data_IF_367534044140
#
_entry.id   IF_367534044140
#
_cell.length_a   1.000
_cell.length_b   1.000
_cell.length_c   1.000
_cell.angle_alpha   90.00
_cell.angle_beta   90.00
_cell.angle_gamma   90.00
#
_symmetry.space_group_name_H-M   'P 1'
#
loop_
_entity.id
_entity.type
_entity.pdbx_description
1 polymer ?
#
# COMPACT_ATOMS: atom_id res chain seq x y z
N UNK A 1 -32.46 11.69 -144.83
CA UNK A 1 -32.95 10.96 -143.99
C UNK A 1 -31.69 9.96 -142.79
N UNK A 2 -30.67 9.21 -142.91
CA UNK A 2 -30.10 8.89 -141.97
C UNK A 2 -29.33 9.29 -140.56
N UNK A 3 -28.84 10.97 -141.04
CA UNK A 3 -28.22 11.59 -140.33
C UNK A 3 -29.32 12.36 -138.95
N UNK A 4 -30.88 12.42 -139.17
CA UNK A 4 -31.46 12.97 -138.03
C UNK A 4 -31.92 11.64 -136.88
N UNK A 5 -31.64 10.73 -137.48
CA UNK A 5 -32.22 9.52 -136.37
C UNK A 5 -31.02 9.03 -135.45
N UNK A 6 -29.59 9.07 -135.93
CA UNK A 6 -28.50 9.23 -135.17
C UNK A 6 -28.45 9.94 -134.26
N UNK A 7 -28.79 11.27 -134.38
CA UNK A 7 -29.36 11.98 -133.26
C UNK A 7 -30.02 11.98 -132.24
N UNK A 8 -31.17 11.67 -132.77
CA UNK A 8 -31.88 11.71 -131.69
C UNK A 8 -31.77 10.28 -131.04
N UNK A 9 -31.29 9.13 -131.22
CA UNK A 9 -30.75 8.06 -130.37
C UNK A 9 -29.75 8.08 -129.24
N UNK A 10 -29.03 9.03 -129.82
CA UNK A 10 -27.70 9.80 -128.75
C UNK A 10 -28.01 10.64 -127.78
N UNK A 11 -29.17 11.57 -128.17
CA UNK A 11 -29.95 12.27 -126.88
C UNK A 11 -30.57 11.24 -126.17
N UNK A 12 -30.98 10.45 -126.56
CA UNK A 12 -31.71 9.53 -125.54
C UNK A 12 -31.13 8.45 -124.52
N UNK A 13 -30.28 8.27 -125.12
CA UNK A 13 -29.36 7.01 -124.55
C UNK A 13 -28.66 8.13 -123.30
N UNK A 14 -28.18 9.49 -123.30
CA UNK A 14 -27.72 10.41 -122.95
C UNK A 14 -28.50 10.66 -121.72
N UNK A 15 -29.68 10.72 -122.30
CA UNK A 15 -30.71 11.18 -120.81
C UNK A 15 -30.91 10.18 -120.11
N UNK A 16 -31.30 8.64 -120.87
CA UNK A 16 -31.19 7.64 -119.78
C UNK A 16 -29.69 7.29 -118.86
N UNK A 17 -28.86 7.73 -119.44
CA UNK A 17 -27.23 7.76 -118.54
C UNK A 17 -27.35 8.65 -117.19
N UNK A 18 -27.97 10.06 -117.71
CA UNK A 18 -28.56 10.82 -116.73
C UNK A 18 -29.40 10.78 -115.52
N UNK A 19 -30.56 10.06 -116.04
CA UNK A 19 -31.23 9.34 -115.16
C UNK A 19 -30.68 7.89 -114.19
N UNK A 20 -30.02 7.62 -115.10
CA UNK A 20 -29.33 6.52 -114.05
C UNK A 20 -28.67 6.79 -112.95
N UNK A 21 -27.76 8.13 -113.31
CA UNK A 21 -26.71 8.37 -112.54
C UNK A 21 -27.47 9.80 -111.55
N UNK A 22 -28.38 9.93 -111.96
CA UNK A 22 -29.42 11.11 -110.95
C UNK A 22 -29.71 9.94 -109.95
N UNK A 23 -30.57 8.98 -110.14
CA UNK A 23 -31.07 8.20 -109.36
C UNK A 23 -29.80 7.11 -108.34
N UNK A 24 -29.00 6.74 -108.61
CA UNK A 24 -27.52 6.28 -107.93
C UNK A 24 -27.15 7.44 -106.94
N UNK A 25 -27.12 8.15 -107.18
CA UNK A 25 -26.62 9.61 -106.53
C UNK A 25 -27.99 9.92 -105.52
N UNK A 26 -28.95 10.44 -105.51
CA UNK A 26 -30.41 9.74 -104.62
C UNK A 26 -30.22 8.59 -103.75
N UNK A 27 -30.20 7.42 -104.19
CA UNK A 27 -29.62 6.27 -103.31
C UNK A 27 -28.39 6.40 -102.59
N UNK A 28 -26.94 6.70 -102.70
CA UNK A 28 -25.94 6.62 -101.94
C UNK A 28 -26.41 8.34 -100.96
N UNK A 29 -27.19 9.35 -101.45
CA UNK A 29 -27.36 9.98 -100.38
C UNK A 29 -28.28 9.76 -99.51
N UNK A 30 -29.28 8.92 -99.66
CA UNK A 30 -30.16 8.01 -98.76
C UNK A 30 -29.44 7.06 -97.65
N UNK A 31 -28.71 6.64 -98.53
CA UNK A 31 -27.59 5.38 -97.79
C UNK A 31 -27.27 6.38 -96.90
N UNK A 32 -26.18 7.52 -97.00
CA UNK A 32 -25.62 8.24 -95.80
C UNK A 32 -26.24 8.81 -94.91
N UNK A 33 -27.77 9.72 -95.29
CA UNK A 33 -28.74 9.87 -94.31
C UNK A 33 -28.91 8.58 -93.87
N UNK A 34 -29.27 7.94 -94.30
CA UNK A 34 -30.00 6.35 -93.43
C UNK A 34 -28.36 5.73 -92.42
N UNK A 35 -27.12 5.85 -92.63
CA UNK A 35 -26.07 5.93 -91.93
C UNK A 35 -25.64 6.75 -90.94
N UNK A 36 -25.59 7.90 -91.07
CA UNK A 36 -25.58 8.67 -90.51
C UNK A 36 -26.57 9.09 -89.20
N UNK A 37 -27.78 8.72 -89.73
CA UNK A 37 -28.85 8.28 -88.44
C UNK A 37 -28.26 7.26 -87.72
N UNK A 38 -28.19 6.14 -88.37
CA UNK A 38 -27.67 4.65 -87.37
C UNK A 38 -26.81 5.22 -86.59
N UNK A 39 -25.70 5.71 -86.87
CA UNK A 39 -24.31 6.59 -86.14
C UNK A 39 -25.09 7.19 -84.96
N UNK A 40 -26.06 8.05 -85.31
CA UNK A 40 -26.55 8.75 -84.19
C UNK A 40 -26.68 8.23 -83.45
N UNK A 41 -27.53 7.17 -83.56
CA UNK A 41 -28.69 6.67 -82.74
C UNK A 41 -28.05 5.81 -82.04
N UNK A 42 -26.93 5.05 -82.62
CA UNK A 42 -25.95 4.13 -81.40
C UNK A 42 -25.22 5.48 -81.02
N UNK A 43 -24.58 6.11 -81.07
CA UNK A 43 -23.93 7.08 -80.25
C UNK A 43 -24.99 7.60 -79.28
N UNK A 44 -26.37 7.84 -79.75
CA UNK A 44 -27.14 8.45 -78.37
C UNK A 44 -27.43 7.40 -77.35
N UNK A 45 -27.92 6.13 -77.81
CA UNK A 45 -28.26 4.97 -77.24
C UNK A 45 -26.45 4.68 -76.41
N UNK A 46 -25.54 4.39 -76.77
CA UNK A 46 -24.28 4.24 -75.91
C UNK A 46 -24.19 4.91 -74.88
N UNK A 47 -24.45 6.44 -75.07
CA UNK A 47 -24.43 7.53 -74.17
C UNK A 47 -25.43 7.32 -73.14
N UNK A 48 -26.28 6.78 -72.97
CA UNK A 48 -27.81 6.74 -72.72
C UNK A 48 -27.30 5.19 -71.25
N UNK A 49 -26.76 3.98 -72.11
CA UNK A 49 -25.96 2.76 -71.36
C UNK A 49 -24.97 3.60 -70.42
N UNK A 50 -23.90 4.17 -71.05
CA UNK A 50 -23.47 4.30 -70.66
C UNK A 50 -23.26 5.52 -69.24
N UNK A 51 -24.42 6.54 -69.24
CA UNK A 51 -25.22 7.05 -68.17
C UNK A 51 -25.74 6.15 -67.28
N UNK A 52 -26.44 5.31 -67.76
CA UNK A 52 -27.19 4.36 -67.06
C UNK A 52 -26.40 3.41 -65.80
N UNK A 53 -24.96 2.94 -66.32
CA UNK A 53 -23.88 2.17 -65.78
C UNK A 53 -23.28 3.08 -65.11
N UNK A 54 -23.09 4.46 -65.02
CA UNK A 54 -22.03 4.92 -64.18
C UNK A 54 -23.12 5.57 -63.19
N UNK A 55 -24.12 5.87 -63.23
CA UNK A 55 -25.32 5.91 -62.14
C UNK A 55 -25.46 4.85 -61.44
N UNK A 56 -25.28 3.76 -61.86
CA UNK A 56 -25.21 2.15 -61.20
C UNK A 56 -23.91 2.44 -60.08
N UNK A 57 -22.84 2.46 -60.72
CA UNK A 57 -21.42 2.36 -60.28
C UNK A 57 -21.20 3.06 -59.22
N UNK A 58 -21.79 4.59 -59.38
CA UNK A 58 -21.73 5.65 -58.54
C UNK A 58 -22.64 4.99 -57.21
N UNK A 59 -24.09 4.89 -57.45
CA UNK A 59 -24.67 4.40 -56.54
C UNK A 59 -24.17 3.19 -55.56
N UNK A 60 -23.67 2.18 -56.12
CA UNK A 60 -22.71 1.14 -55.98
C UNK A 60 -21.71 1.79 -54.71
N UNK A 61 -20.79 2.22 -55.30
CA UNK A 61 -19.49 2.96 -54.42
C UNK A 61 -19.78 3.80 -53.65
N UNK A 62 -21.03 4.58 -53.50
CA UNK A 62 -21.97 5.15 -52.39
C UNK A 62 -21.94 4.12 -51.20
N UNK A 63 -23.21 3.28 -51.54
CA UNK A 63 -23.57 2.36 -51.03
C UNK A 63 -22.43 1.52 -49.94
N UNK A 64 -21.22 0.98 -50.47
CA UNK A 64 -20.16 0.20 -50.46
C UNK A 64 -19.54 1.66 -49.21
N UNK A 65 -19.22 2.49 -50.01
CA UNK A 65 -18.90 3.40 -48.69
C UNK A 65 -19.58 3.85 -47.82
N UNK A 66 -20.85 3.71 -47.39
CA UNK A 66 -21.73 4.04 -46.21
C UNK A 66 -21.89 2.90 -45.55
N UNK A 67 -21.66 1.46 -46.02
CA UNK A 67 -21.70 0.06 -45.45
C UNK A 67 -20.19 0.27 -44.89
N UNK A 68 -19.29 0.40 -45.14
CA UNK A 68 -17.80 0.35 -44.54
C UNK A 68 -18.07 1.29 -43.29
N UNK A 69 -18.36 2.27 -43.18
CA UNK A 69 -18.58 3.34 -42.66
C UNK A 69 -19.24 3.34 -41.27
N UNK A 70 -20.01 2.90 -41.82
CA UNK A 70 -20.97 1.82 -40.58
C UNK A 70 -20.34 1.03 -39.88
N UNK A 71 -20.23 -0.05 -40.39
CA UNK A 71 -19.10 -1.13 -39.89
C UNK A 71 -17.60 -0.48 -39.29
N UNK A 72 -17.43 0.03 -39.66
CA UNK A 72 -16.30 1.16 -38.81
C UNK A 72 -16.74 1.68 -37.63
N UNK A 73 -17.92 2.28 -37.72
CA UNK A 73 -18.41 2.94 -36.63
C UNK A 73 -18.94 1.68 -35.32
N UNK A 74 -19.71 0.76 -35.73
CA UNK A 74 -19.99 -0.10 -34.91
C UNK A 74 -18.83 -1.13 -34.50
N UNK A 75 -17.44 -0.97 -34.51
CA UNK A 75 -16.32 -1.36 -34.08
C UNK A 75 -15.83 -0.70 -33.55
N UNK A 76 -15.85 0.60 -33.43
CA UNK A 76 -15.36 1.90 -32.61
C UNK A 76 -16.01 2.10 -31.48
N UNK A 77 -17.17 2.85 -31.96
CA UNK A 77 -18.25 3.03 -30.85
C UNK A 77 -18.20 2.07 -29.27
N UNK A 78 -18.34 0.26 -29.50
CA UNK A 78 -17.98 -0.19 -28.07
C UNK A 78 -16.44 0.43 -27.73
N UNK A 79 -15.57 0.61 -28.41
CA UNK A 79 -14.15 0.44 -28.28
C UNK A 79 -13.60 1.84 -27.35
N UNK A 80 -14.63 3.05 -27.57
CA UNK A 80 -15.07 4.77 -27.23
C UNK A 80 -15.23 4.06 -25.74
N UNK A 81 -16.96 3.47 -25.61
CA UNK A 81 -17.84 3.67 -24.58
C UNK A 81 -16.62 2.51 -23.48
N UNK A 82 -15.88 1.57 -23.68
CA UNK A 82 -15.37 0.81 -22.79
C UNK A 82 -13.78 1.81 -22.13
N UNK A 83 -13.44 3.02 -23.32
CA UNK A 83 -12.25 3.08 -22.71
C UNK A 83 -12.87 4.55 -21.59
N UNK A 84 -13.81 4.67 -22.37
CA UNK A 84 -14.74 6.20 -21.36
C UNK A 84 -14.64 5.58 -19.89
N UNK A 85 -15.54 4.13 -19.88
CA UNK A 85 -15.84 3.33 -18.59
C UNK A 85 -14.20 3.30 -17.71
N UNK A 86 -13.29 3.11 -18.08
CA UNK A 86 -12.05 2.62 -17.88
C UNK A 86 -11.28 4.16 -17.03
N UNK A 87 -11.68 4.67 -17.96
CA UNK A 87 -11.36 6.23 -17.51
C UNK A 87 -11.72 6.93 -16.24
N UNK A 88 -13.38 6.18 -16.10
CA UNK A 88 -14.50 6.89 -15.29
C UNK A 88 -13.55 5.99 -13.66
N UNK A 89 -13.60 4.29 -14.28
CA UNK A 89 -13.49 3.74 -12.78
C UNK A 89 -11.78 3.72 -12.39
N UNK A 90 -10.79 4.44 -13.24
CA UNK A 90 -9.54 4.48 -12.71
C UNK A 90 -9.51 6.01 -11.56
N UNK A 91 -10.25 7.03 -12.17
CA UNK A 91 -10.19 8.12 -11.70
C UNK A 91 -11.33 7.99 -10.38
N UNK A 92 -12.37 6.96 -10.22
CA UNK A 92 -13.19 6.78 -9.17
C UNK A 92 -12.08 6.01 -8.19
N UNK A 93 -10.99 4.89 -8.59
CA UNK A 93 -10.34 4.25 -7.73
C UNK A 93 -9.21 5.04 -7.26
N UNK A 94 -8.70 5.88 -7.93
CA UNK A 94 -7.22 6.89 -7.34
C UNK A 94 -8.01 7.96 -6.58
N UNK A 95 -9.56 8.01 -6.73
CA UNK A 95 -10.09 9.19 -5.18
C UNK A 95 -10.04 8.53 -4.14
N UNK A 96 -10.85 7.15 -4.06
CA UNK A 96 -11.05 5.99 -3.20
C UNK A 96 -9.70 6.12 -2.17
N UNK A 97 -8.70 5.72 -3.13
CA UNK A 97 -7.16 5.55 -2.78
C UNK A 97 -6.93 6.69 -1.77
N UNK A 98 -6.66 7.86 -2.76
CA UNK A 98 -6.12 8.83 -1.96
C UNK A 98 -7.24 8.97 -0.45
N UNK A 99 -8.24 8.95 -0.16
CA UNK A 99 -9.28 9.04 0.75
C UNK A 99 -8.85 7.95 1.79
N UNK A 100 -8.60 6.71 1.61
CA UNK A 100 -7.81 5.59 2.09
C UNK A 100 -6.17 6.03 3.06
N UNK A 101 -5.44 6.58 2.16
CA UNK A 101 -4.36 7.26 2.31
C UNK A 101 -4.10 8.53 3.51
N UNK A 102 -4.80 9.35 3.20
CA UNK A 102 -5.68 10.40 4.33
C UNK A 102 -5.78 9.83 5.63
N UNK A 103 -7.35 8.68 5.63
CA UNK A 103 -7.61 7.81 6.72
C UNK A 103 -6.47 7.28 7.48
N UNK A 104 -5.79 6.42 6.83
CA UNK A 104 -4.18 5.90 7.40
C UNK A 104 -3.70 6.87 8.05
N UNK A 105 -3.12 7.63 7.30
CA UNK A 105 -2.16 9.00 7.83
C UNK A 105 -2.89 9.65 9.00
N UNK A 106 -4.21 9.75 9.50
CA UNK A 106 -4.60 10.53 10.72
C UNK A 106 -4.65 9.55 11.75
N UNK A 107 -4.74 7.68 11.06
CA UNK A 107 -5.12 7.48 12.32
C UNK A 107 -3.94 6.93 12.89
N UNK A 108 -2.74 6.98 11.50
CA UNK A 108 -1.22 6.91 12.44
C UNK A 108 -0.95 8.25 13.16
N UNK A 109 -1.06 9.20 13.14
CA UNK A 109 -1.15 10.85 13.98
C UNK A 109 -1.65 10.34 14.83
N UNK A 110 -2.73 10.00 15.02
CA UNK A 110 -3.93 9.66 16.31
C UNK A 110 -3.07 8.55 16.74
N UNK A 111 -2.28 7.94 16.30
CA UNK A 111 -1.61 6.77 17.31
C UNK A 111 -0.48 7.41 17.73
N UNK A 112 0.51 7.85 17.06
CA UNK A 112 1.28 9.08 17.50
C UNK A 112 1.21 9.91 18.69
N UNK A 113 0.08 10.42 18.59
CA UNK A 113 -0.13 11.41 19.71
C UNK A 113 -0.71 10.90 21.16
N UNK A 114 -1.42 9.92 20.89
CA UNK A 114 -1.80 9.05 22.10
C UNK A 114 -0.61 8.05 22.74
N UNK A 115 -0.15 7.71 21.91
CA UNK A 115 1.57 7.17 22.52
C UNK A 115 2.44 7.65 23.41
N UNK A 116 2.62 9.28 22.62
CA UNK A 116 3.37 9.90 23.57
C UNK A 116 2.49 10.70 24.54
N UNK A 117 1.21 10.78 24.75
CA UNK A 117 0.61 11.28 25.88
C UNK A 117 0.22 10.22 26.80
N UNK A 118 0.31 8.62 26.21
CA UNK A 118 0.38 7.70 27.09
C UNK A 118 1.60 7.35 27.76
N UNK A 119 2.65 8.05 27.03
CA UNK A 119 4.34 7.90 27.78
C UNK A 119 4.14 9.04 28.84
N UNK A 120 3.81 10.04 28.72
CA UNK A 120 3.85 11.10 29.36
C UNK A 120 3.13 11.05 30.73
N UNK A 121 1.90 10.79 30.69
CA UNK A 121 0.79 9.99 31.87
C UNK A 121 1.85 8.89 32.32
N UNK A 122 2.21 7.90 31.83
CA UNK A 122 2.72 6.97 33.11
C UNK A 122 3.92 7.24 33.14
N UNK A 123 5.02 8.26 32.68
CA UNK A 123 6.06 9.00 33.29
C UNK A 123 5.71 9.69 34.78
N UNK A 124 4.30 10.34 34.69
CA UNK A 124 4.06 11.47 35.23
C UNK A 124 3.52 10.49 36.43
N UNK A 125 2.41 9.36 35.93
CA UNK A 125 2.25 8.30 36.81
C UNK A 125 3.47 7.13 38.07
N UNK A 126 4.30 7.37 37.06
CA UNK A 126 5.48 6.59 37.41
C UNK A 126 6.30 8.05 38.59
N UNK A 127 6.40 8.97 38.62
CA UNK A 127 6.38 9.93 39.39
C UNK A 127 5.84 10.07 40.26
N UNK A 128 4.85 10.10 40.33
CA UNK A 128 3.74 10.34 41.38
C UNK A 128 3.55 9.30 42.22
N UNK A 129 4.00 7.99 42.18
CA UNK A 129 3.66 6.85 42.59
C UNK A 129 4.83 7.13 43.58
N UNK A 130 6.17 7.17 42.92
CA UNK A 130 7.20 7.14 43.42
C UNK A 130 7.64 8.09 44.64
N UNK A 131 6.41 9.27 44.91
CA UNK A 131 7.15 10.13 45.48
C UNK A 131 7.25 9.85 47.06
N UNK A 132 7.25 9.04 47.60
CA UNK A 132 7.28 8.45 49.09
C UNK A 132 7.89 6.93 49.18
N UNK A 133 8.84 7.44 50.16
CA UNK A 133 9.68 5.76 50.24
C UNK A 133 8.69 4.57 50.62
N UNK A 134 7.76 4.53 51.34
CA UNK A 134 6.78 3.82 51.77
C UNK A 134 5.99 3.76 50.36
N UNK A 135 5.03 4.35 49.43
CA UNK A 135 4.40 3.60 48.06
C UNK A 135 5.53 3.21 47.32
N UNK A 136 6.61 3.63 47.14
CA UNK A 136 7.49 2.68 46.49
C UNK A 136 8.14 1.36 46.53
N UNK A 137 8.25 0.93 48.07
CA UNK A 137 8.01 -0.24 47.99
C UNK A 137 6.64 -1.31 47.81
N UNK A 138 5.69 -0.83 48.20
CA UNK A 138 4.03 -1.41 48.20
C UNK A 138 4.07 -1.53 46.75
N UNK A 139 4.68 -0.48 45.57
CA UNK A 139 4.39 -0.97 44.32
C UNK A 139 5.18 -1.70 43.59
N UNK A 140 6.60 -1.48 44.08
CA UNK A 140 7.66 -2.91 43.86
C UNK A 140 6.76 -4.55 44.23
N UNK A 141 6.23 -4.62 45.16
CA UNK A 141 5.37 -5.71 45.40
C UNK A 141 4.32 -6.10 45.02
N UNK A 142 3.77 -5.07 44.43
CA UNK A 142 2.25 -5.56 43.98
C UNK A 142 2.70 -5.78 42.54
N UNK A 143 3.89 -5.46 41.88
CA UNK A 143 4.57 -5.77 40.54
C UNK A 143 4.46 -7.79 40.63
N UNK A 144 5.49 -7.79 41.62
CA UNK A 144 5.95 -8.60 41.65
C UNK A 144 4.79 -10.01 41.78
N UNK A 145 3.90 -9.33 42.48
CA UNK A 145 2.73 -10.17 42.77
C UNK A 145 2.15 -10.71 41.61
N UNK A 146 1.79 -9.93 40.49
CA UNK A 146 1.14 -9.51 39.19
C UNK A 146 1.98 -10.54 38.14
N UNK A 147 3.20 -10.56 38.84
CA UNK A 147 4.08 -11.26 37.53
C UNK A 147 4.31 -12.73 38.35
N UNK A 148 4.04 -13.39 39.52
CA UNK A 148 3.58 -14.89 39.90
C UNK A 148 2.39 -14.98 39.69
N UNK A 149 1.43 -14.57 39.91
CA UNK A 149 0.27 -14.98 39.45
C UNK A 149 0.05 -14.81 37.59
N UNK A 150 0.64 -14.77 36.43
CA UNK A 150 0.91 -14.15 34.86
C UNK A 150 1.92 -15.48 34.98
N UNK A 151 2.63 -15.88 35.79
CA UNK A 151 3.32 -17.11 35.82
C UNK A 151 2.82 -18.79 36.57
N UNK A 152 1.89 -18.42 36.79
CA UNK A 152 0.77 -19.44 37.39
C UNK A 152 0.94 -19.93 39.00
N UNK A 153 1.84 -18.97 39.88
CA UNK A 153 2.20 -19.20 40.45
C UNK A 153 1.37 -19.05 42.01
N UNK A 154 0.81 -19.65 43.01
CA UNK A 154 -0.29 -19.39 43.80
C UNK A 154 0.59 -19.00 45.03
N UNK A 155 -0.31 -17.84 45.21
CA UNK A 155 -0.42 -17.13 46.57
C UNK A 155 -0.23 -18.06 47.46
N UNK A 156 0.29 -18.05 48.74
CA UNK A 156 0.44 -19.04 50.14
C UNK A 156 1.02 -20.70 49.78
N UNK A 157 1.39 -20.62 48.53
CA UNK A 157 1.45 -22.36 47.89
C UNK A 157 2.81 -22.13 47.33
N UNK A 158 2.80 -21.29 46.41
CA UNK A 158 4.21 -21.42 45.53
C UNK A 158 5.29 -19.73 45.93
N UNK A 159 4.41 -18.44 46.78
CA UNK A 159 5.39 -17.71 46.96
C UNK A 159 4.15 -17.15 48.32
N UNK A 160 5.19 -16.37 49.31
CA UNK A 160 4.96 -16.12 50.61
C UNK A 160 5.34 -14.72 50.83
N UNK A 161 4.49 -13.67 51.04
CA UNK A 161 4.81 -12.41 51.33
C UNK A 161 5.50 -11.83 52.82
N UNK A 162 6.05 -11.23 52.99
CA UNK A 162 6.83 -10.66 54.50
C UNK A 162 7.11 -11.92 55.58
N UNK A 163 7.77 -13.10 54.93
CA UNK A 163 8.01 -13.85 56.06
C UNK A 163 8.99 -13.42 57.21
N UNK A 164 9.04 -13.51 58.18
CA UNK A 164 10.10 -13.44 59.48
C UNK A 164 10.15 -14.65 59.60
N UNK A 165 11.63 -14.96 58.96
CA UNK A 165 12.70 -16.04 59.41
C UNK A 165 13.32 -16.06 60.54
N UNK A 166 13.54 -17.27 60.91
CA UNK A 166 14.11 -17.50 62.21
C UNK A 166 15.24 -16.63 63.03
N UNK A 167 16.11 -15.56 61.70
CA UNK A 167 17.02 -15.10 62.41
C UNK A 167 16.43 -13.65 62.75
N UNK A 168 15.02 -13.21 62.74
CA UNK A 168 14.31 -12.00 62.53
C UNK A 168 14.36 -10.90 61.24
N UNK A 169 14.89 -11.68 60.14
CA UNK A 169 15.43 -11.37 58.82
C UNK A 169 13.98 -11.46 58.42
N UNK A 170 13.29 -10.14 56.95
CA UNK A 170 12.12 -10.28 56.69
C UNK A 170 12.61 -10.20 55.09
N UNK A 171 12.47 -10.46 54.16
CA UNK A 171 12.32 -10.55 52.97
C UNK A 171 11.08 -10.06 52.63
N UNK A 172 10.92 -9.05 51.55
CA UNK A 172 9.84 -8.98 50.81
C UNK A 172 8.99 -10.12 49.88
N UNK A 173 9.85 -11.15 49.65
CA UNK A 173 8.73 -12.28 48.90
C UNK A 173 9.79 -13.48 49.42
N UNK A 174 9.55 -14.47 49.44
CA UNK A 174 9.67 -15.79 49.34
C UNK A 174 9.24 -16.43 48.31
N UNK A 175 9.90 -17.46 47.43
CA UNK A 175 9.18 -17.98 46.48
C UNK A 175 9.40 -19.59 46.61
N UNK A 176 9.12 -20.67 46.99
CA UNK A 176 9.39 -21.85 46.67
C UNK A 176 9.48 -22.44 45.11
N UNK A 177 10.70 -23.15 45.00
CA UNK A 177 10.78 -23.62 43.73
C UNK A 177 10.22 -25.05 43.91
N UNK A 178 9.99 -25.64 42.70
CA UNK A 178 10.07 -27.11 42.27
C UNK A 178 11.19 -28.25 43.08
N UNK A 179 11.26 -29.26 43.69
CA UNK A 179 12.72 -29.62 44.40
C UNK A 179 13.24 -28.80 45.54
N UNK A 180 12.30 -28.38 46.73
CA UNK A 180 12.74 -27.60 47.64
C UNK A 180 13.41 -26.38 47.69
N UNK A 181 13.94 -26.18 46.62
CA UNK A 181 14.81 -24.59 46.87
C UNK A 181 13.70 -23.63 46.99
N UNK A 182 14.44 -22.61 47.68
CA UNK A 182 13.78 -21.49 47.94
C UNK A 182 14.08 -20.12 48.31
N UNK A 183 13.56 -18.88 47.33
CA UNK A 183 14.10 -18.04 46.54
C UNK A 183 13.75 -16.49 47.34
N UNK A 184 14.41 -16.14 48.10
CA UNK A 184 14.10 -14.79 48.97
C UNK A 184 14.61 -13.55 47.54
N UNK A 185 13.46 -12.52 47.66
CA UNK A 185 13.33 -11.62 46.59
C UNK A 185 13.02 -10.20 47.60
N UNK A 186 13.91 -9.61 47.62
CA UNK A 186 13.67 -8.13 48.04
C UNK A 186 13.71 -7.38 46.66
N UNK A 187 12.58 -6.12 47.28
CA UNK A 187 12.23 -5.04 45.63
C UNK A 187 12.93 -3.90 46.32
N UNK A 188 13.66 -3.68 46.97
CA UNK A 188 14.05 -2.23 47.32
C UNK A 188 14.91 -1.54 46.68
N UNK A 189 15.20 -1.40 45.54
CA UNK A 189 15.81 -0.51 44.57
C UNK A 189 15.54 0.71 44.85
N UNK A 190 15.93 1.90 45.20
CA UNK A 190 15.88 3.28 45.30
C UNK A 190 16.23 4.07 44.18
N UNK A 191 14.91 4.38 43.27
CA UNK A 191 15.56 4.65 42.01
C UNK A 191 15.31 6.60 42.32
N UNK A 192 15.62 7.09 43.22
CA UNK A 192 15.88 8.28 43.61
C UNK A 192 16.14 9.12 42.98
N UNK A 193 17.71 8.63 42.72
CA UNK A 193 18.42 9.83 41.74
C UNK A 193 18.09 9.57 40.42
N UNK A 194 17.86 8.24 39.45
CA UNK A 194 17.12 8.26 38.46
C UNK A 194 16.32 9.01 38.44
N UNK A 195 15.06 9.16 38.92
CA UNK A 195 13.98 9.83 38.70
C UNK A 195 14.27 11.39 38.82
N UNK A 196 15.11 11.81 39.36
CA UNK A 196 15.72 12.83 39.50
C UNK A 196 16.35 13.36 38.25
N UNK A 197 17.09 12.34 37.89
CA UNK A 197 17.72 12.55 36.67
C UNK A 197 16.94 12.55 35.00
N UNK A 198 15.77 12.02 35.36
CA UNK A 198 14.72 11.99 34.65
C UNK A 198 14.13 13.33 33.98
N UNK A 199 14.10 14.52 35.18
CA UNK A 199 13.39 15.32 35.47
C UNK A 199 14.61 16.44 34.77
N UNK A 200 15.80 16.20 34.69
CA UNK A 200 16.91 17.54 33.63
C UNK A 200 17.17 17.01 32.20
N UNK A 201 17.41 18.03 31.97
CA UNK A 201 17.76 18.10 30.49
C UNK A 201 19.27 17.28 29.88
N UNK A 202 19.56 16.79 29.14
CA UNK A 202 20.59 16.13 28.97
C UNK A 202 22.28 16.90 29.07
N UNK A 203 22.93 16.31 30.22
CA UNK A 203 24.25 17.18 30.45
C UNK A 203 24.55 16.54 31.64
N UNK A 204 25.88 17.52 32.16
CA UNK A 204 26.36 16.96 33.33
C UNK A 204 25.84 17.16 34.85
N UNK A 205 24.87 17.28 34.83
CA UNK A 205 24.10 17.26 36.17
C UNK A 205 23.11 16.31 35.99
N UNK A 206 22.54 15.93 34.87
CA UNK A 206 22.31 14.21 34.45
C UNK A 206 23.02 13.44 34.31
N UNK A 207 24.17 13.43 34.25
CA UNK A 207 25.33 12.41 34.30
C UNK A 207 25.64 11.93 35.75
N UNK A 208 25.78 13.29 36.08
CA UNK A 208 26.04 12.99 38.42
C UNK A 208 25.00 12.22 39.00
N UNK A 209 23.66 12.51 38.29
CA UNK A 209 23.02 11.69 38.94
C UNK A 209 22.46 10.14 38.70
N UNK A 210 22.72 9.98 37.54
CA UNK A 210 23.22 8.46 36.80
C UNK A 210 23.95 7.72 37.52
N UNK A 211 25.44 8.43 37.82
CA UNK A 211 26.26 7.97 38.64
C UNK A 211 25.93 7.61 39.52
N UNK A 212 25.44 8.58 40.47
CA UNK A 212 25.06 8.25 42.12
C UNK A 212 23.59 7.52 42.13
N UNK A 213 22.81 7.08 40.98
CA UNK A 213 21.81 6.01 40.90
C UNK A 213 22.30 4.76 41.00
N UNK A 214 23.62 4.36 40.30
CA UNK A 214 24.49 3.12 39.79
C UNK A 214 25.29 3.08 41.36
N UNK A 215 25.73 3.81 41.72
CA UNK A 215 26.60 3.72 42.99
C UNK A 215 25.52 3.52 44.20
N UNK A 216 23.95 4.14 44.13
CA UNK A 216 23.70 3.59 45.55
C UNK A 216 22.67 1.81 44.92
N UNK A 217 22.59 1.63 43.72
CA UNK A 217 22.36 0.14 43.54
C UNK A 217 23.59 -0.93 44.01
N UNK A 218 24.75 -0.46 43.40
CA UNK A 218 26.19 -1.09 44.13
C UNK A 218 25.87 -1.27 45.57
N UNK A 219 25.45 -0.13 46.14
CA UNK A 219 25.03 -0.41 47.53
C UNK A 219 24.49 -1.38 48.17
N UNK A 220 23.43 -1.33 47.22
CA UNK A 220 22.31 -2.14 48.11
C UNK A 220 22.42 -3.69 47.68
N UNK A 221 23.18 -4.16 46.41
CA UNK A 221 23.93 -5.46 46.25
C UNK A 221 24.81 -5.65 47.52
N UNK A 222 25.97 -5.11 47.99
CA UNK A 222 26.28 -5.02 49.52
C UNK A 222 25.32 -5.35 50.45
N UNK A 223 24.37 -4.36 50.77
CA UNK A 223 23.42 -4.59 51.74
C UNK A 223 22.90 -6.03 51.56
N UNK A 224 22.19 -6.36 50.33
CA UNK A 224 21.46 -7.55 50.19
C UNK A 224 22.63 -9.00 50.80
N UNK A 225 23.74 -8.98 49.66
CA UNK A 225 24.51 -9.89 50.33
C UNK A 225 25.05 -10.40 51.84
N UNK A 226 24.94 -8.90 52.57
CA UNK A 226 25.11 -8.89 53.95
C UNK A 226 24.18 -9.73 54.68
N UNK A 227 23.04 -9.68 54.11
CA UNK A 227 21.97 -10.20 54.85
C UNK A 227 21.78 -11.68 54.83
N UNK A 228 22.49 -12.09 54.20
CA UNK A 228 22.54 -13.53 54.33
C UNK A 228 21.61 -14.81 54.20
N UNK A 229 20.47 -14.08 53.80
CA UNK A 229 19.33 -14.70 53.69
C UNK A 229 19.16 -16.54 53.02
N UNK A 230 20.29 -16.32 52.50
CA UNK A 230 20.74 -17.86 51.88
C UNK A 230 21.00 -18.55 52.99
N UNK A 231 21.82 -18.55 54.33
CA UNK A 231 22.10 -18.98 55.28
C UNK A 231 21.38 -19.72 56.11
N UNK A 232 19.70 -19.13 56.13
CA UNK A 232 18.79 -19.30 57.22
C UNK A 232 17.28 -19.97 56.74
N UNK A 233 17.56 -19.80 55.23
CA UNK A 233 16.15 -20.54 54.47
C UNK A 233 16.59 -22.03 54.45
N UNK A 234 15.53 -23.00 54.32
CA UNK A 234 16.06 -24.53 54.21
C UNK A 234 15.76 -24.61 52.49
N UNK A 235 16.53 -24.91 51.72
CA UNK A 235 16.75 -25.21 50.07
C UNK A 235 17.86 -25.14 49.91
N UNK A 236 18.06 -25.76 48.45
CA UNK A 236 19.64 -25.46 47.82
C UNK A 236 19.67 -24.43 46.85
N UNK A 237 19.13 -22.94 47.31
CA UNK A 237 18.83 -21.92 46.08
C UNK A 237 19.93 -20.91 46.87
N UNK A 238 21.48 -20.67 46.49
CA UNK A 238 22.40 -19.92 47.33
C UNK A 238 22.36 -18.38 46.80
N UNK A 239 20.86 -17.88 46.41
CA UNK A 239 21.15 -16.56 45.94
C UNK A 239 20.24 -15.81 46.19
N UNK A 240 20.39 -14.55 46.10
CA UNK A 240 19.39 -13.32 46.22
C UNK A 240 18.69 -12.79 45.21
N UNK A 241 17.63 -12.35 44.97
CA UNK A 241 16.68 -11.43 44.05
C UNK A 241 16.84 -10.02 44.32
N UNK A 242 17.61 -9.32 43.89
CA UNK A 242 17.35 -7.89 44.11
C UNK A 242 16.23 -7.75 42.31
N UNK A 243 14.86 -7.15 42.94
CA UNK A 243 13.93 -7.10 41.89
C UNK A 243 14.11 -5.22 41.56
N UNK A 244 14.06 -5.00 40.18
CA UNK A 244 14.08 -3.79 39.81
C UNK A 244 12.96 -3.92 39.09
N UNK A 245 11.97 -2.70 39.32
CA UNK A 245 10.77 -2.29 38.91
C UNK A 245 10.48 -1.57 37.49
N UNK A 246 11.65 -0.70 36.92
CA UNK A 246 12.11 -0.69 36.05
C UNK A 246 13.06 -0.50 34.91
N UNK A 247 13.08 -1.62 33.87
CA UNK A 247 13.84 -1.77 32.95
C UNK A 247 14.96 -0.72 32.72
N UNK A 248 14.17 0.43 32.33
CA UNK A 248 14.83 1.80 32.37
C UNK A 248 15.99 2.17 33.44
N UNK A 249 15.48 1.90 34.34
CA UNK A 249 16.22 1.95 35.38
C UNK A 249 17.62 0.96 35.87
N UNK A 250 17.10 -0.29 35.47
CA UNK A 250 18.65 -1.04 35.33
C UNK A 250 19.40 -0.41 34.36
N UNK A 251 18.79 -0.52 32.89
CA UNK A 251 19.82 0.01 31.76
C UNK A 251 21.16 1.48 32.36
N UNK A 252 19.93 2.20 32.77
CA UNK A 252 20.82 3.42 32.88
C UNK A 252 22.26 3.33 33.96
N UNK A 253 21.74 2.37 35.31
CA UNK A 253 22.78 1.74 36.08
C UNK A 253 23.36 0.72 35.37
N UNK A 254 23.77 0.15 34.39
CA UNK A 254 24.60 -0.87 33.65
C UNK A 254 25.36 -0.09 33.04
N UNK A 255 24.61 1.03 32.05
CA UNK A 255 25.67 2.11 31.67
C UNK A 255 26.23 3.05 32.02
N UNK A 256 26.03 3.50 32.98
CA UNK A 256 27.17 3.91 34.19
C UNK A 256 28.09 3.02 35.14
N UNK A 257 27.62 2.09 35.36
CA UNK A 257 28.20 1.48 35.75
C UNK A 257 28.70 -0.13 35.02
N UNK A 258 29.11 -1.12 34.17
CA UNK A 258 29.40 -1.66 33.34
C UNK A 258 29.61 -3.37 34.47
N UNK A 259 30.30 -2.99 34.98
CA UNK A 259 30.82 -4.34 36.29
C UNK A 259 29.78 -4.28 37.26
N UNK A 260 28.45 -3.60 37.45
CA UNK A 260 27.69 -3.88 38.36
C UNK A 260 27.08 -5.42 38.59
N UNK A 261 26.78 -5.82 36.96
CA UNK A 261 26.51 -7.04 37.56
C UNK A 261 27.18 -8.48 37.79
N UNK A 262 28.37 -8.60 37.27
CA UNK A 262 29.89 -9.03 37.64
C UNK A 262 29.89 -8.81 39.00
N UNK A 263 29.45 -7.47 39.84
CA UNK A 263 29.77 -7.77 40.65
C UNK A 263 28.61 -7.99 42.18
N UNK A 264 27.44 -7.86 41.18
CA UNK A 264 25.87 -8.44 41.79
C UNK A 264 26.67 -10.11 42.04
N UNK A 265 26.65 -10.87 40.89
CA UNK A 265 26.87 -12.57 40.75
C UNK A 265 28.15 -13.07 41.92
N UNK A 266 29.26 -11.49 41.90
CA UNK A 266 30.30 -12.03 42.90
C UNK A 266 29.59 -12.18 44.44
N UNK A 267 28.73 -11.32 44.88
CA UNK A 267 28.24 -11.45 46.02
C UNK A 267 26.79 -12.70 46.07
N UNK A 268 26.34 -12.90 45.26
CA UNK A 268 25.35 -14.22 45.23
C UNK A 268 23.78 -13.24 45.17
N UNK A 269 24.07 -12.48 44.68
CA UNK A 269 22.63 -11.42 44.29
C UNK A 269 22.49 -11.15 42.90
N UNK A 270 21.45 -12.03 42.43
CA UNK A 270 20.91 -11.82 40.82
C UNK A 270 19.53 -10.39 40.71
N UNK A 271 20.24 -9.67 39.89
CA UNK A 271 19.51 -8.19 39.67
C UNK A 271 18.32 -9.01 38.28
N UNK A 272 17.09 -8.83 39.01
CA UNK A 272 16.05 -9.23 37.70
C UNK A 272 14.64 -7.80 38.08
#
# INVERSE_FOLDING_TARGET
MAKMKFSTELVRAEVEAQAAQGNKAILVAEMENVATAVARQNSEDFLRLAEERWKSEKKDAEHALETRKTEVENLVKPLKEEMEKMIRFNNDMEKERMGAYEGIKRHLKDLGDKTESLSTRTTALSTALTTSAQTRGNWGEVKLRRLFEMAGLSEHVDFFEQVTLEDGSRPDFVVRLPQEAVLPIDSKATGSHFLQALELDSGPQQDELLLKHAKAMRQRITELSAKAYQNTIEGEFDHVIMFIPSEAMAASAFSSDPELMDYAMSKSVLIA
#
